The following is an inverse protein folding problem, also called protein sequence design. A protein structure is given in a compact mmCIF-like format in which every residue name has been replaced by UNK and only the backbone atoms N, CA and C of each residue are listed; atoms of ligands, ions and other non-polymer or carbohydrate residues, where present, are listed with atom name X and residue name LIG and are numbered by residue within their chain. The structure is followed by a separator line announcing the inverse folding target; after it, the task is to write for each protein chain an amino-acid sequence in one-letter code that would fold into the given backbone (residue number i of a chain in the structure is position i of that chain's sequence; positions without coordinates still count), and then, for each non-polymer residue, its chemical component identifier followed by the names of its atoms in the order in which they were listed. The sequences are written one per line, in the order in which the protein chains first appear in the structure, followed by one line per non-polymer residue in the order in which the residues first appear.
data_IF_824617760163
#
_entry.id   IF_824617760163
#
_cell.length_a   1.000
_cell.length_b   1.000
_cell.length_c   1.000
_cell.angle_alpha   90.00
_cell.angle_beta   90.00
_cell.angle_gamma   90.00
#
_symmetry.space_group_name_H-M   'P 1'
#
loop_
_entity.id
_entity.type
_entity.pdbx_description
1 polymer ?
#
# COMPACT_ATOMS: atom_id res chain seq x y z
N UNK A 1 1.03 -6.14 20.23
CA UNK A 1 0.81 -7.09 19.09
C UNK A 1 1.23 -8.70 19.81
N UNK A 2 0.25 -10.13 19.85
CA UNK A 2 0.84 -11.16 20.29
C UNK A 2 1.73 -12.02 18.84
N UNK A 3 2.76 -12.45 19.21
CA UNK A 3 3.27 -13.18 18.33
C UNK A 3 3.09 -13.82 17.42
N UNK A 4 1.91 -14.84 17.63
CA UNK A 4 1.00 -15.77 17.07
C UNK A 4 0.07 -14.51 15.99
N UNK A 5 -0.59 -13.47 16.30
CA UNK A 5 -1.05 -12.36 15.02
C UNK A 5 -0.46 -12.15 14.33
N UNK A 6 1.10 -11.20 14.90
CA UNK A 6 1.61 -11.07 13.93
C UNK A 6 2.54 -12.16 12.90
N UNK A 7 2.57 -13.59 13.77
CA UNK A 7 3.00 -14.69 12.57
C UNK A 7 1.76 -14.86 11.25
N UNK A 8 0.60 -15.10 11.81
CA UNK A 8 -0.62 -15.06 11.18
C UNK A 8 -1.03 -13.60 9.94
N UNK A 9 -0.49 -12.96 10.33
CA UNK A 9 -0.84 -11.29 9.41
C UNK A 9 0.34 -11.15 8.31
N UNK A 10 1.49 -12.27 8.87
CA UNK A 10 2.72 -12.18 7.51
C UNK A 10 2.65 -13.35 6.44
N UNK A 11 1.73 -14.31 7.27
CA UNK A 11 1.67 -15.45 6.29
C UNK A 11 0.47 -14.93 5.30
N UNK A 12 -0.34 -14.63 5.78
CA UNK A 12 -1.66 -14.25 4.88
C UNK A 12 -0.78 -13.04 3.75
N UNK A 13 0.08 -12.16 4.06
CA UNK A 13 0.49 -10.88 3.47
C UNK A 13 1.19 -12.09 2.15
N UNK A 14 2.03 -12.97 2.84
CA UNK A 14 3.07 -13.34 1.85
C UNK A 14 2.23 -14.41 1.24
N UNK A 15 0.89 -14.78 1.59
CA UNK A 15 0.38 -16.00 0.35
C UNK A 15 -0.48 -14.37 -0.62
N UNK A 16 -0.86 -13.31 -0.26
CA UNK A 16 -1.52 -12.59 -1.12
C UNK A 16 -0.65 -12.19 -2.14
N UNK A 17 0.71 -11.95 -1.87
CA UNK A 17 1.58 -10.89 -2.44
C UNK A 17 2.46 -11.71 -3.02
N UNK A 18 2.73 -12.51 -2.81
CA UNK A 18 4.45 -12.96 -3.12
C UNK A 18 3.77 -15.07 -3.85
N UNK A 19 2.70 -15.37 -3.02
CA UNK A 19 2.54 -17.15 -3.56
C UNK A 19 1.41 -16.83 -5.11
N UNK A 20 0.10 -16.06 -3.99
CA UNK A 20 -1.10 -15.91 -5.48
C UNK A 20 -0.85 -14.38 -6.28
N UNK A 21 -0.52 -13.21 -5.53
CA UNK A 21 -0.26 -12.12 -6.50
C UNK A 21 -1.75 -11.57 -7.30
N UNK A 22 -1.78 -11.83 -8.55
CA UNK A 22 -2.83 -10.50 -9.26
C UNK A 22 -3.00 -9.20 -9.90
N UNK A 23 -3.99 -8.88 -9.93
CA UNK A 23 -3.58 -7.58 -10.85
C UNK A 23 -4.39 -6.30 -10.02
N UNK A 24 -3.65 -4.86 -10.17
CA UNK A 24 -4.05 -3.26 -9.72
C UNK A 24 -5.80 -3.44 -10.45
N UNK A 25 -5.63 -3.48 -11.77
CA UNK A 25 -6.22 -3.14 -12.55
C UNK A 25 -6.35 -1.48 -12.69
N UNK A 26 -5.11 -0.81 -12.24
CA UNK A 26 -6.27 0.72 -11.60
C UNK A 26 -6.15 1.41 -10.76
N UNK A 27 -6.21 0.44 -10.01
CA UNK A 27 -6.47 0.67 -8.42
C UNK A 27 -5.42 1.15 -8.20
N UNK A 28 -4.34 1.65 -8.45
CA UNK A 28 -3.34 2.01 -7.33
C UNK A 28 -3.26 3.13 -6.14
N UNK A 29 -4.75 3.71 -6.95
CA UNK A 29 -5.02 4.94 -5.76
C UNK A 29 -6.52 4.40 -5.33
N UNK A 30 -6.44 4.73 -3.93
CA UNK A 30 -7.52 4.61 -3.56
C UNK A 30 -9.07 6.00 -3.92
N UNK A 31 -10.04 5.39 -4.68
CA UNK A 31 -11.36 6.49 -4.53
C UNK A 31 -12.75 5.69 -4.21
N UNK A 32 -13.41 7.11 -3.30
CA UNK A 32 -14.55 6.15 -3.36
C UNK A 32 -15.57 5.87 -4.40
N UNK A 33 -15.91 4.47 -3.88
CA UNK A 33 -16.50 3.44 -5.32
C UNK A 33 -15.69 2.72 -6.85
N UNK A 34 -14.44 2.97 -6.75
CA UNK A 34 -13.48 2.18 -7.14
C UNK A 34 -13.46 0.78 -6.99
N UNK A 35 -14.41 0.08 -7.83
CA UNK A 35 -14.24 -1.42 -7.72
C UNK A 35 -13.44 -1.64 -9.69
N UNK A 36 -12.49 -1.39 -9.35
CA UNK A 36 -11.86 -1.63 -11.39
C UNK A 36 -12.46 -3.11 -11.27
N UNK A 37 -12.94 -3.77 -12.27
CA UNK A 37 -13.45 -4.77 -13.17
C UNK A 37 -11.36 -5.86 -13.11
N UNK A 38 -11.29 -6.83 -11.98
CA UNK A 38 -10.27 -7.64 -12.22
C UNK A 38 -8.66 -7.25 -11.30
N UNK A 39 -9.42 -6.29 -10.36
CA UNK A 39 -8.36 -5.63 -9.04
C UNK A 39 -8.83 -6.96 -8.16
N UNK A 40 -7.46 -7.15 -7.15
CA UNK A 40 -7.22 -7.71 -6.38
C UNK A 40 -7.85 -8.10 -5.27
N UNK A 41 -8.58 -6.36 -5.49
CA UNK A 41 -9.48 -5.47 -4.15
C UNK A 41 -10.79 -6.23 -4.49
N UNK A 42 -11.33 -6.54 -5.58
CA UNK A 42 -12.55 -6.83 -5.96
C UNK A 42 -12.97 -7.99 -6.76
N UNK A 43 -12.06 -8.64 -7.13
CA UNK A 43 -12.13 -10.04 -7.89
C UNK A 43 -11.29 -10.83 -7.81
N UNK A 44 -9.79 -10.50 -8.30
CA UNK A 44 -8.77 -11.54 -7.97
C UNK A 44 -7.81 -11.85 -7.01
N UNK A 45 -8.35 -11.29 -5.90
CA UNK A 45 -8.21 -11.80 -4.07
C UNK A 45 -8.90 -11.36 -3.25
N UNK A 46 -10.42 -11.18 -3.47
CA UNK A 46 -11.34 -10.64 -2.92
C UNK A 46 -11.67 -10.99 -1.48
N UNK A 47 -11.72 -12.49 -1.51
CA UNK A 47 -11.77 -12.63 -0.55
C UNK A 47 -10.71 -12.48 0.83
N UNK A 48 -9.91 -13.03 0.16
CA UNK A 48 -8.49 -12.68 1.36
C UNK A 48 -7.75 -11.65 1.59
N UNK A 49 -8.19 -10.30 0.35
CA UNK A 49 -8.20 -9.06 0.35
C UNK A 49 -9.27 -8.66 2.10
N UNK A 50 -10.60 -9.15 2.02
CA UNK A 50 -11.37 -8.90 2.55
C UNK A 50 -11.32 -9.42 4.15
N UNK A 51 -10.43 -10.96 4.08
CA UNK A 51 -10.06 -11.29 5.38
C UNK A 51 -9.02 -10.62 6.39
N UNK A 52 -7.95 -10.29 5.26
CA UNK A 52 -6.80 -8.98 5.67
C UNK A 52 -6.88 -7.77 6.16
N UNK A 53 -8.00 -7.17 5.35
CA UNK A 53 -8.95 -5.66 5.78
C UNK A 53 -9.98 -5.71 6.82
N UNK A 54 -10.47 -6.76 6.99
CA UNK A 54 -11.56 -6.97 8.31
C UNK A 54 -10.68 -6.91 9.86
N UNK A 55 -9.04 -7.14 9.77
CA UNK A 55 -8.16 -7.05 10.71
C UNK A 55 -8.32 -5.86 11.28
N UNK A 56 -7.98 -5.72 12.71
CA UNK A 56 -7.63 -4.18 13.53
C UNK A 56 -6.31 -3.50 12.73
N UNK A 57 -6.67 -2.28 12.88
CA UNK A 57 -5.89 -1.40 12.17
C UNK A 57 -4.67 -1.38 12.99
N UNK A 58 -4.91 -1.45 13.93
CA UNK A 58 -3.79 -1.30 15.14
C UNK A 58 -2.96 -2.80 14.89
N UNK A 59 -2.82 -3.47 14.04
CA UNK A 59 -2.13 -4.51 13.80
C UNK A 59 -1.87 -4.48 12.43
N UNK A 60 -2.59 -4.24 10.86
CA UNK A 60 -2.68 -4.04 9.99
C UNK A 60 -1.32 -3.03 9.56
N UNK A 61 -2.18 -1.78 9.78
CA UNK A 61 -0.90 -0.38 9.37
C UNK A 61 0.57 -0.54 10.00
N UNK A 62 1.15 -1.02 11.44
CA UNK A 62 2.49 -0.93 11.72
C UNK A 62 2.83 -2.10 10.74
N UNK A 63 1.91 -3.15 10.70
CA UNK A 63 2.88 -4.22 9.95
C UNK A 63 3.50 -3.64 8.46
N UNK A 64 1.68 -2.83 7.79
CA UNK A 64 2.21 -2.64 6.33
C UNK A 64 3.50 -1.71 6.56
N UNK A 65 3.25 -0.79 7.21
CA UNK A 65 4.15 0.12 7.19
C UNK A 65 5.75 -0.24 7.53
N UNK A 66 6.14 -1.08 8.19
CA UNK A 66 7.78 -1.98 8.02
C UNK A 66 7.59 -2.60 6.73
N UNK A 67 6.54 -3.05 5.84
CA UNK A 67 6.91 -3.64 4.55
C UNK A 67 7.12 -2.55 3.64
N UNK A 68 7.05 -0.75 3.85
CA UNK A 68 7.86 0.09 3.53
C UNK A 68 9.00 0.30 2.67
N UNK A 69 10.62 -0.24 3.17
CA UNK A 69 11.66 -0.26 2.99
C UNK A 69 11.80 -1.40 2.09
N UNK A 70 10.79 -2.78 1.90
CA UNK A 70 11.45 -3.63 0.82
C UNK A 70 10.91 -3.32 -0.47
N UNK A 71 12.34 -4.02 -1.12
CA UNK A 71 12.19 -3.83 -2.37
C UNK A 71 12.20 -5.17 -3.02
N UNK A 72 11.55 -6.00 -2.17
CA UNK A 72 11.21 -7.77 -3.07
C UNK A 72 10.08 -7.54 -4.07
N UNK A 73 10.33 -8.45 -5.41
CA UNK A 73 9.65 -8.41 -6.16
C UNK A 73 8.38 -8.98 -5.64
N UNK A 74 7.46 -8.65 -5.76
CA UNK A 74 5.77 -9.52 -5.76
C UNK A 74 5.12 -10.25 -6.83
N UNK A 75 4.46 -10.95 -6.70
CA UNK A 75 3.23 -11.38 -8.20
C UNK A 75 1.87 -10.20 -7.99
N UNK A 76 1.73 -8.90 -7.38
CA UNK A 76 0.82 -8.44 -7.55
C UNK A 76 1.65 -7.30 -9.23
N UNK A 77 0.65 -7.49 -10.21
CA UNK A 77 0.65 -6.73 -11.16
C UNK A 77 0.06 -5.28 -11.02
N UNK A 78 0.67 -4.10 -11.76
CA UNK A 78 0.25 -2.85 -11.67
C UNK A 78 -0.25 -2.67 -12.92
N UNK A 79 -1.24 -2.94 -13.68
CA UNK A 79 -1.51 -2.94 -14.76
C UNK A 79 -2.03 -1.35 -15.22
N UNK A 80 -1.22 -0.53 -16.39
CA UNK A 80 -0.24 -1.52 -17.77
C UNK A 80 0.78 -1.50 -17.51
N UNK A 81 1.34 -1.31 -15.65
CA UNK A 81 3.11 -1.39 -15.78
C UNK A 81 3.62 -2.61 -15.67
N UNK A 82 4.56 -2.58 -14.38
CA UNK A 82 5.10 -3.96 -14.16
C UNK A 82 5.02 -4.65 -12.52
N UNK A 83 5.79 -5.78 -12.43
CA UNK A 83 5.47 -6.38 -10.84
C UNK A 83 5.40 -5.31 -10.12
N UNK A 84 4.61 -5.02 -9.11
CA UNK A 84 4.66 -3.62 -7.94
C UNK A 84 6.39 -4.80 -6.64
N UNK A 85 6.92 -3.69 -6.43
CA UNK A 85 7.56 -4.07 -5.29
C UNK A 85 6.75 -4.30 -4.17
N UNK A 86 7.07 -5.06 -3.10
CA UNK A 86 6.43 -5.29 -1.56
C UNK A 86 6.61 -3.89 -1.03
N UNK A 87 7.08 -3.18 -1.11
CA UNK A 87 7.11 -1.39 -0.46
C UNK A 87 5.99 -0.67 -1.40
N UNK A 88 5.88 -0.80 -2.20
CA UNK A 88 4.86 -0.40 -3.74
C UNK A 88 3.75 -0.47 -3.41
N UNK A 89 3.59 -2.22 -3.19
CA UNK A 89 2.06 -2.93 -2.85
C UNK A 89 1.59 -2.34 -1.43
N UNK A 90 2.52 -2.33 -0.20
CA UNK A 90 1.96 -2.14 0.86
C UNK A 90 1.92 -0.58 1.61
N UNK A 91 2.45 0.11 0.39
CA UNK A 91 2.00 1.93 0.22
C UNK A 91 -0.04 1.60 -0.19
N UNK A 92 -0.13 0.94 -1.78
CA UNK A 92 -1.25 0.75 -2.31
C UNK A 92 -2.11 0.16 -1.19
N UNK A 93 -2.15 -1.17 -0.54
CA UNK A 93 -2.67 -1.47 0.47
C UNK A 93 -3.59 -0.54 1.61
N UNK A 94 -1.84 0.40 1.96
CA UNK A 94 -2.37 1.28 3.26
C UNK A 94 -3.16 2.41 2.54
N UNK A 95 -3.08 2.84 1.28
CA UNK A 95 -4.17 4.00 0.65
C UNK A 95 -5.49 3.36 0.53
N UNK A 96 -5.72 1.68 0.58
CA UNK A 96 -7.50 1.22 0.77
C UNK A 96 -7.77 1.10 1.84
N UNK A 97 -6.87 0.61 3.03
CA UNK A 97 -7.17 1.07 4.38
C UNK A 97 -8.13 1.79 5.12
N UNK A 98 -6.84 2.92 4.44
CA UNK A 98 -6.80 4.16 5.43
C UNK A 98 -7.24 5.14 4.23
N UNK A 99 -8.33 4.64 3.25
CA UNK A 99 -8.74 6.14 2.58
C UNK A 99 -8.17 7.15 2.16
N UNK A 100 -6.73 6.99 1.89
CA UNK A 100 -6.10 8.33 1.77
C UNK A 100 -5.05 7.87 1.09
N UNK A 101 -4.81 8.44 0.11
CA UNK A 101 -3.72 8.26 -1.08
C UNK A 101 -2.22 8.85 -0.99
N UNK A 102 -1.03 8.68 -0.97
CA UNK A 102 0.03 9.32 -1.17
C UNK A 102 -0.17 10.36 -1.48
N UNK A 103 -0.31 10.88 -2.86
CA UNK A 103 -0.74 11.82 -3.54
C UNK A 103 -1.24 12.85 -2.84
N UNK A 104 -1.80 12.61 -1.55
CA UNK A 104 -2.38 13.77 -0.62
C UNK A 104 -1.36 14.35 0.48
N UNK A 105 -0.10 13.65 0.44
CA UNK A 105 0.43 14.35 1.65
C UNK A 105 1.01 15.89 1.17
N UNK A 106 1.26 16.58 2.61
CA UNK A 106 1.20 17.88 2.29
C UNK A 106 2.39 18.48 3.11
N UNK A 107 2.90 17.60 3.52
CA UNK A 107 4.28 17.92 4.13
C UNK A 107 5.51 18.58 2.91
N UNK A 108 6.91 19.04 3.46
CA UNK A 108 7.96 19.64 2.67
C UNK A 108 8.95 18.74 2.60
N UNK A 109 9.01 17.44 2.13
CA UNK A 109 9.63 16.24 1.85
C UNK A 109 10.15 16.54 0.15
N UNK A 110 11.03 17.08 -0.27
CA UNK A 110 11.32 17.34 -1.40
C UNK A 110 11.06 16.53 -2.20
N UNK A 111 11.54 14.86 -2.52
CA UNK A 111 11.14 13.92 -2.93
C UNK A 111 9.96 13.02 -2.98
N UNK A 112 9.20 13.53 -2.22
CA UNK A 112 7.77 12.75 -2.02
C UNK A 112 6.51 14.27 -3.18
N UNK A 113 7.14 15.61 -3.03
CA UNK A 113 6.61 16.43 -3.63
C UNK A 113 7.06 16.15 -5.43
N UNK A 114 8.11 16.04 -5.75
CA UNK A 114 8.84 15.70 -6.85
C UNK A 114 8.22 14.24 -7.51
N UNK A 115 7.52 13.41 -6.58
CA UNK A 115 6.89 12.20 -6.78
C UNK A 115 5.63 12.51 -7.06
N UNK A 116 4.82 13.30 -6.14
CA UNK A 116 3.56 13.80 -6.70
C UNK A 116 3.40 14.66 -7.51
N UNK A 117 4.03 15.51 -8.27
CA UNK A 117 3.70 15.95 -9.25
C UNK A 117 4.07 15.31 -10.79
N UNK A 118 5.00 14.19 -10.89
CA UNK A 118 5.02 13.55 -11.59
C UNK A 118 4.71 11.47 -11.52
N UNK A 119 3.39 11.89 -10.69
CA UNK A 119 2.50 10.63 -10.92
C UNK A 119 1.58 10.57 -11.92
N UNK A 120 0.66 11.84 -11.79
CA UNK A 120 0.06 11.77 -13.31
C UNK A 120 0.41 11.36 -14.54
N UNK A 121 1.72 11.28 -14.89
CA UNK A 121 2.27 11.20 -15.87
C UNK A 121 2.91 9.44 -15.81
N UNK A 122 3.75 9.09 -14.98
CA UNK A 122 4.44 8.10 -14.96
C UNK A 122 3.88 7.13 -13.40
N UNK A 123 2.45 6.70 -12.97
CA UNK A 123 2.12 6.22 -11.60
C UNK A 123 3.48 5.78 -10.61
N UNK A 124 3.74 4.36 -11.75
CA UNK A 124 4.65 3.75 -11.09
C UNK A 124 5.87 3.83 -10.76
N UNK A 125 6.31 4.58 -11.75
CA UNK A 125 7.59 5.25 -11.05
C UNK A 125 7.97 6.31 -10.53
N UNK A 126 7.04 6.93 -10.30
CA UNK A 126 6.79 8.14 -9.28
C UNK A 126 6.59 7.80 -7.73
N UNK A 127 6.00 6.59 -7.62
CA UNK A 127 6.13 6.15 -6.31
C UNK A 127 7.36 5.47 -6.05
N UNK A 128 7.86 4.40 -6.98
CA UNK A 128 8.87 3.89 -6.97
C UNK A 128 10.21 4.77 -6.64
N UNK A 129 10.09 6.31 -7.32
CA UNK A 129 11.35 7.44 -7.06
C UNK A 129 11.15 7.68 -6.32
N UNK A 130 10.41 7.62 -5.10
CA UNK A 130 9.65 8.20 -3.85
C UNK A 130 10.56 7.00 -2.76
N UNK A 131 9.90 5.98 -2.99
CA UNK A 131 10.58 4.36 -2.37
C UNK A 131 12.11 4.30 -2.13
N UNK A 132 12.52 4.67 -3.34
CA UNK A 132 14.11 5.01 -3.25
C UNK A 132 14.94 5.73 -2.61
N UNK A 133 14.41 6.90 -1.80
CA UNK A 133 14.81 7.81 -1.10
C UNK A 133 14.66 7.24 0.44
N UNK A 134 15.56 7.06 1.11
CA UNK A 134 15.18 6.78 2.59
C UNK A 134 14.62 7.65 3.48
N UNK A 135 14.73 8.96 3.13
CA UNK A 135 14.29 9.68 4.40
C UNK A 135 12.47 9.99 3.89
N UNK A 136 12.45 9.80 2.20
CA UNK A 136 10.86 9.76 1.76
C UNK A 136 10.19 8.69 1.74
N UNK A 137 11.03 7.38 2.25
CA UNK A 137 10.26 5.87 3.15
C UNK A 137 9.58 6.66 4.75
N UNK A 138 10.32 7.13 5.43
CA UNK A 138 10.46 7.32 6.64
C UNK A 138 9.12 8.23 6.72
N UNK A 139 9.31 9.42 6.22
CA UNK A 139 7.89 10.60 6.05
C UNK A 139 6.48 9.93 5.56
N UNK A 140 6.71 8.86 4.50
CA UNK A 140 5.40 8.39 4.00
C UNK A 140 5.41 7.56 4.86
N UNK A 141 5.83 6.95 6.11
CA UNK A 141 5.09 5.99 6.86
C UNK A 141 4.75 6.86 8.27
N UNK A 142 5.29 7.57 8.30
CA UNK A 142 5.12 8.98 9.21
C UNK A 142 3.76 9.14 8.69
N UNK A 143 3.42 9.94 7.65
CA UNK A 143 2.19 10.03 6.96
C UNK A 143 0.89 9.44 7.25
N UNK A 144 1.00 7.76 6.80
CA UNK A 144 -0.05 6.99 7.14
C UNK A 144 -0.41 6.16 8.61
N UNK A 145 1.07 6.62 9.05
CA UNK A 145 0.84 6.11 10.72
C UNK A 145 0.20 7.54 11.46
N UNK A 146 0.04 8.72 11.35
CA UNK A 146 -0.50 9.75 11.36
C UNK A 146 -2.11 10.05 11.18
N UNK A 147 -2.71 9.32 9.67
CA UNK A 147 -3.96 9.30 9.22
C UNK A 147 -4.73 8.20 10.35
N UNK A 148 -4.05 7.21 10.36
CA UNK A 148 -4.44 6.27 11.55
C UNK A 148 -4.74 6.47 12.97
N UNK A 149 -3.77 7.22 13.46
CA UNK A 149 -3.57 7.73 14.61
C UNK A 149 -5.07 8.51 15.01
N UNK A 150 -5.55 9.65 13.80
CA UNK A 150 -6.30 10.44 13.37
C UNK A 150 -7.69 9.93 13.63
N UNK A 151 -7.73 8.46 13.34
CA UNK A 151 -9.32 8.04 12.90
C UNK A 151 -9.38 7.02 14.37
N UNK A 152 -8.45 6.82 14.91
CA UNK A 152 -8.94 5.76 16.45
C UNK A 152 -8.88 6.78 17.40
N UNK A 153 -8.50 7.77 17.09
CA UNK A 153 -9.49 9.55 18.15
C UNK A 153 -11.18 9.89 17.78
N UNK A 154 -11.14 9.11 17.10
CA UNK A 154 -12.51 10.10 17.04
C UNK A 154 -13.57 8.10 17.13
#
# INVERSE_FOLDING_TARGET
MNKTAALQLAKEWNEMVFEKGGCLCGSQDWRPNCSFEGSIFTYGLKDEWEAFSARPLSQTVPFLTGCIDSTRETRVHTCPFQMAIEGEAAVYFLQHLLHANWIEYRGDNRVIQEGIVTHRKHYQNAIRHVLADAGAREELKRYFLEIWRSREKR
#
